data_IF_095836316543
#
_entry.id   IF_095836316543
#
_cell.length_a   1.000
_cell.length_b   1.000
_cell.length_c   1.000
_cell.angle_alpha   90.00
_cell.angle_beta   90.00
_cell.angle_gamma   90.00
#
_symmetry.space_group_name_H-M   'P 1'
#
loop_
_entity.id
_entity.type
_entity.pdbx_description
1 polymer ?
#
# COMPACT_ATOMS: atom_id res chain seq x y z
N UNK A 1 10.86 -17.70 20.15
CA UNK A 1 10.87 -17.69 18.78
C UNK A 1 9.66 -17.08 18.10
N UNK A 2 8.53 -16.62 19.12
CA UNK A 2 6.37 -16.48 18.67
C UNK A 2 6.41 -15.33 17.99
N UNK A 3 7.39 -14.19 18.55
CA UNK A 3 6.68 -12.54 18.38
C UNK A 3 6.29 -12.30 16.82
N UNK A 4 7.16 -12.59 15.92
CA UNK A 4 6.79 -12.42 14.41
C UNK A 4 6.64 -13.77 13.65
N UNK A 5 5.75 -13.99 13.73
CA UNK A 5 5.35 -14.94 12.56
C UNK A 5 5.49 -14.45 11.04
N UNK A 6 5.69 -15.38 10.30
CA UNK A 6 6.50 -14.87 8.45
C UNK A 6 5.41 -13.84 7.90
N UNK A 7 3.77 -13.98 8.09
CA UNK A 7 3.19 -13.17 7.57
C UNK A 7 3.49 -11.65 7.88
N UNK A 8 3.50 -11.07 9.47
CA UNK A 8 3.78 -9.77 10.06
C UNK A 8 5.27 -9.26 9.19
N UNK A 9 6.44 -10.44 9.14
CA UNK A 9 7.24 -10.00 8.60
C UNK A 9 7.36 -9.27 7.04
N UNK A 10 6.62 -9.91 6.48
CA UNK A 10 5.91 -9.52 5.11
C UNK A 10 5.30 -8.36 4.95
N UNK A 11 4.39 -8.20 5.65
CA UNK A 11 3.69 -7.12 5.95
C UNK A 11 4.44 -5.91 6.04
N UNK A 12 5.58 -5.97 7.33
CA UNK A 12 6.24 -4.66 7.70
C UNK A 12 7.40 -4.51 6.60
N UNK A 13 7.74 -5.61 5.62
CA UNK A 13 9.13 -5.73 4.32
C UNK A 13 7.98 -5.04 3.55
N UNK A 14 6.73 -5.25 3.15
CA UNK A 14 5.79 -4.32 2.52
C UNK A 14 5.43 -3.05 2.61
N UNK A 15 5.51 -2.86 3.39
CA UNK A 15 5.18 -1.52 3.92
C UNK A 15 6.23 -0.57 3.46
N UNK A 16 7.35 -1.57 3.88
CA UNK A 16 9.03 -0.19 3.72
C UNK A 16 9.09 -0.18 2.26
N UNK A 17 8.58 -1.17 1.44
CA UNK A 17 8.84 -1.29 -0.07
C UNK A 17 8.26 -0.32 -0.95
N UNK A 18 7.01 -0.10 -0.79
CA UNK A 18 5.82 0.74 -1.05
C UNK A 18 6.41 2.20 -0.50
N UNK A 19 6.29 2.61 0.68
CA UNK A 19 6.63 3.42 1.63
C UNK A 19 8.05 4.14 0.34
N UNK A 20 9.41 3.21 0.75
CA UNK A 20 10.78 3.56 0.19
C UNK A 20 11.67 3.37 1.25
N UNK A 21 12.67 2.76 0.68
CA UNK A 21 13.61 2.30 1.77
C UNK A 21 14.58 3.71 2.32
N UNK A 22 14.50 3.54 3.03
CA UNK A 22 15.85 4.60 3.84
C UNK A 22 15.59 5.71 4.26
N UNK A 23 13.64 6.12 4.25
CA UNK A 23 12.68 7.04 4.49
C UNK A 23 11.80 6.81 5.73
N UNK A 24 12.13 7.78 6.53
CA UNK A 24 10.70 8.10 7.73
C UNK A 24 9.74 8.27 7.33
N UNK A 25 9.41 9.46 6.36
CA UNK A 25 8.02 9.64 5.24
C UNK A 25 7.46 8.89 5.25
N UNK A 26 8.77 8.15 4.20
CA UNK A 26 8.53 6.52 3.35
C UNK A 26 7.86 5.56 4.00
N UNK A 27 7.97 5.30 5.25
CA UNK A 27 7.42 4.29 5.78
C UNK A 27 6.10 5.13 6.85
N UNK A 28 5.87 5.92 7.09
CA UNK A 28 4.45 6.66 7.31
C UNK A 28 3.99 6.62 6.48
N UNK A 29 3.89 7.10 5.13
CA UNK A 29 3.39 6.77 4.19
C UNK A 29 2.45 5.39 3.07
N UNK A 30 3.88 4.28 3.29
CA UNK A 30 3.59 3.32 2.99
C UNK A 30 2.68 2.34 3.73
N UNK A 31 3.00 2.72 5.68
CA UNK A 31 1.92 1.97 6.40
C UNK A 31 0.71 2.26 6.27
N UNK A 32 0.19 3.52 5.68
CA UNK A 32 -1.22 4.59 5.68
C UNK A 32 -1.37 3.76 4.04
N UNK A 33 -0.83 3.77 3.27
CA UNK A 33 -1.35 3.33 1.52
C UNK A 33 -2.08 1.94 2.18
N UNK A 34 -0.89 1.20 2.53
CA UNK A 34 -1.34 -0.32 3.02
C UNK A 34 -2.50 -1.01 3.49
N UNK A 35 -2.95 0.15 4.78
CA UNK A 35 -3.81 -0.06 5.40
C UNK A 35 -4.79 0.05 4.27
N UNK A 36 -4.61 0.95 3.81
CA UNK A 36 -6.33 1.87 3.14
C UNK A 36 -6.35 0.87 1.48
N UNK A 37 -5.48 0.37 1.18
CA UNK A 37 -5.51 -0.08 0.11
C UNK A 37 -6.45 -1.85 0.32
N UNK A 38 -6.09 -2.42 1.51
CA UNK A 38 -6.92 -3.75 1.97
C UNK A 38 -8.67 -3.42 2.78
N UNK A 39 -8.24 -1.63 3.18
CA UNK A 39 -9.72 -1.62 3.37
C UNK A 39 -10.16 -1.24 2.15
N UNK A 40 -9.95 -0.16 1.64
CA UNK A 40 -10.86 -0.03 0.08
C UNK A 40 -11.18 -1.28 -0.60
N UNK A 41 -10.33 -2.65 -0.86
CA UNK A 41 -10.83 -3.88 -1.12
C UNK A 41 -11.65 -4.37 -0.37
N UNK A 42 -11.83 -4.16 1.03
CA UNK A 42 -12.95 -4.27 2.20
C UNK A 42 -14.32 -3.71 1.54
N UNK A 43 -14.08 -2.61 1.86
CA UNK A 43 -15.20 -1.58 1.20
C UNK A 43 -16.38 -2.31 0.15
N UNK A 44 -15.26 -2.27 -1.11
CA UNK A 44 -15.06 -2.81 -2.74
C UNK A 44 -16.35 -4.14 -2.65
N UNK A 45 -15.50 -5.21 -1.80
CA UNK A 45 -16.11 -6.12 -1.60
C UNK A 45 -17.54 -6.31 -1.28
N UNK A 46 -17.92 -5.78 -0.07
CA UNK A 46 -18.87 -5.26 0.99
C UNK A 46 -19.98 -4.67 -0.17
N UNK A 47 -19.56 -3.66 -1.07
CA UNK A 47 -20.64 -2.97 -1.96
C UNK A 47 -21.27 -3.48 -2.89
N UNK A 48 -20.31 -4.95 -3.48
CA UNK A 48 -20.97 -5.99 -4.20
C UNK A 48 -21.36 -6.92 -3.58
N UNK A 49 -22.11 -7.36 -1.86
CA UNK A 49 -22.05 -8.66 -1.50
C UNK A 49 -23.78 -8.52 -2.17
N UNK A 50 -24.61 -7.69 -2.04
CA UNK A 50 -26.04 -8.01 -3.09
C UNK A 50 -26.10 -8.45 -3.94
N UNK A 51 -24.84 -8.82 -5.15
CA UNK A 51 -25.01 -9.17 -6.62
C UNK A 51 -24.76 -10.68 -5.93
N UNK A 52 -25.19 -11.68 -7.00
CA UNK A 52 -24.62 -12.86 -7.42
C UNK A 52 -23.77 -13.41 -7.07
N UNK A 53 -22.38 -12.39 -7.67
CA UNK A 53 -20.88 -12.18 -7.73
C UNK A 53 -20.06 -12.03 -5.87
N UNK A 54 -20.96 -11.34 -5.65
CA UNK A 54 -20.63 -10.81 -4.25
C UNK A 54 -20.34 -12.05 -3.37
N UNK A 55 -21.40 -13.01 -2.89
CA UNK A 55 -21.25 -13.72 -2.02
C UNK A 55 -20.16 -15.25 -2.52
N UNK A 56 -19.69 -15.15 -3.80
CA UNK A 56 -18.27 -15.59 -3.59
C UNK A 56 -17.00 -15.03 -3.37
N UNK A 57 -16.77 -13.77 -3.66
CA UNK A 57 -16.14 -13.06 -3.56
C UNK A 57 -15.65 -12.90 -1.61
N UNK A 58 -17.12 -12.88 -0.89
CA UNK A 58 -16.75 -13.12 0.33
C UNK A 58 -16.08 -14.23 0.68
N UNK A 59 -16.75 -15.20 0.20
CA UNK A 59 -16.16 -16.93 0.75
C UNK A 59 -14.58 -16.57 0.69
N UNK A 60 -13.83 -16.33 -0.86
CA UNK A 60 -12.78 -16.25 -0.85
C UNK A 60 -11.81 -15.23 -0.55
N UNK A 61 -12.47 -14.06 0.61
CA UNK A 61 -12.05 -12.62 1.04
C UNK A 61 -10.50 -12.67 0.74
N UNK A 62 -10.19 -13.81 2.27
CA UNK A 62 -8.74 -13.78 2.84
C UNK A 62 -7.70 -14.09 1.73
N UNK A 63 -8.25 -14.77 0.74
CA UNK A 63 -7.39 -15.36 -0.35
C UNK A 63 -6.71 -14.11 -1.68
N UNK A 64 -8.39 -13.37 -2.02
CA UNK A 64 -8.39 -12.03 -2.30
C UNK A 64 -7.28 -11.13 -1.91
N UNK A 65 -7.69 -10.96 -0.51
CA UNK A 65 -6.78 -9.80 0.37
C UNK A 65 -5.12 -10.23 0.10
N UNK A 66 -4.55 -11.64 0.54
CA UNK A 66 -3.35 -12.31 0.42
C UNK A 66 -2.88 -11.71 -1.27
N UNK A 67 -3.79 -11.65 -2.11
CA UNK A 67 -3.33 -11.87 -3.62
C UNK A 67 -2.92 -10.41 -3.55
N UNK A 68 -3.71 -8.97 -3.01
CA UNK A 68 -3.90 -7.84 -3.35
C UNK A 68 -2.74 -7.56 -2.76
N UNK A 69 -2.38 -7.95 -1.05
CA UNK A 69 -0.99 -7.95 -0.80
C UNK A 69 0.05 -7.68 -1.59
N UNK A 70 0.12 -9.33 -2.40
CA UNK A 70 1.51 -9.18 -2.95
C UNK A 70 1.76 -8.69 -4.47
N UNK A 71 0.39 -8.36 -4.92
CA UNK A 71 0.06 -7.57 -6.19
C UNK A 71 0.60 -6.13 -6.34
N UNK A 72 -0.12 -5.30 -4.14
CA UNK A 72 0.40 -3.93 -4.27
C UNK A 72 1.77 -4.24 -4.37
N UNK A 73 2.94 -4.32 -3.63
CA UNK A 73 4.23 -5.26 -3.61
C UNK A 73 4.82 -4.62 -5.14
N UNK A 74 4.44 -5.64 -5.87
CA UNK A 74 5.10 -5.77 -7.32
C UNK A 74 4.71 -4.74 -8.18
N UNK A 75 3.52 -4.04 -7.91
CA UNK A 75 3.27 -2.63 -8.89
C UNK A 75 4.06 -1.99 -8.31
N UNK A 76 4.38 -1.79 -7.19
CA UNK A 76 5.35 -0.54 -6.83
C UNK A 76 6.09 -0.75 -6.89
N UNK A 77 7.16 -2.09 -6.88
CA UNK A 77 8.18 -2.42 -7.50
C UNK A 77 8.35 -1.86 -8.90
N UNK A 78 7.69 -1.85 -9.92
CA UNK A 78 7.43 -1.84 -11.26
C UNK A 78 7.39 -0.36 -11.72
N UNK A 79 6.47 0.31 -11.04
CA UNK A 79 6.11 1.59 -11.36
C UNK A 79 7.33 2.80 -10.54
N UNK A 80 7.04 2.87 -9.22
CA UNK A 80 7.58 3.37 -8.55
C UNK A 80 8.94 2.84 -7.79
N UNK A 81 10.20 2.12 -7.90
CA UNK A 81 10.99 1.47 -7.23
C UNK A 81 11.66 2.33 -5.77
N UNK A 82 11.66 3.85 -6.22
CA UNK A 82 11.73 4.89 -4.91
C UNK A 82 10.90 4.57 -3.75
N UNK A 83 9.64 4.16 -4.12
CA UNK A 83 8.44 4.62 -3.25
C UNK A 83 7.81 5.63 -2.90
N UNK A 84 7.06 5.66 -2.62
CA UNK A 84 6.07 7.27 -2.08
C UNK A 84 7.26 8.40 -1.53
N UNK A 85 8.18 7.70 -0.72
CA UNK A 85 8.78 9.16 -0.32
C UNK A 85 9.55 10.11 -1.38
N UNK A 86 9.62 9.52 -2.45
CA UNK A 86 10.37 9.97 -3.43
C UNK A 86 9.28 11.05 -4.05
N UNK A 87 8.23 11.01 -4.02
CA UNK A 87 6.57 11.75 -4.75
C UNK A 87 6.77 12.94 -3.16
N UNK A 88 6.79 12.56 -2.41
CA UNK A 88 6.28 13.60 -0.83
C UNK A 88 7.90 14.45 -1.13
N UNK A 89 9.19 14.02 -1.67
CA UNK A 89 10.23 14.81 -1.68
C UNK A 89 9.79 15.89 -2.75
N UNK A 90 9.51 15.51 -4.14
CA UNK A 90 9.20 16.06 -5.26
C UNK A 90 8.11 17.12 -4.76
N UNK A 91 7.02 16.45 -4.51
CA UNK A 91 5.62 17.79 -3.83
C UNK A 91 6.37 18.81 -2.92
N UNK A 92 7.04 18.64 -2.12
CA UNK A 92 7.63 19.60 -1.36
C UNK A 92 8.25 20.69 -2.21
N UNK A 93 9.42 19.70 -3.20
CA UNK A 93 10.00 21.23 -3.67
C UNK A 93 9.57 21.54 -4.23
N UNK A 94 8.42 21.41 -5.17
CA UNK A 94 8.04 22.63 -6.01
C UNK A 94 7.37 23.41 -4.96
N UNK A 95 6.72 23.01 -4.38
CA UNK A 95 5.75 24.27 -3.06
C UNK A 95 6.98 24.69 -2.64
N UNK A 96 8.49 24.54 -2.14
CA UNK A 96 9.57 25.36 -1.72
C UNK A 96 9.92 26.48 -2.66
N UNK A 97 9.80 25.72 -4.02
CA UNK A 97 10.55 27.00 -5.31
C UNK A 97 9.40 28.00 -6.10
N UNK A 98 8.38 27.60 -5.25
CA UNK A 98 7.42 28.53 -5.56
C UNK A 98 7.37 29.32 -4.39
N UNK A 99 7.28 31.15 -4.45
CA UNK A 99 7.66 31.72 -5.90
C UNK A 99 8.57 32.55 -6.94
N UNK A 100 9.69 31.95 -6.32
CA UNK A 100 10.94 32.82 -7.28
C UNK A 100 11.55 30.80 -7.60
N UNK A 101 11.50 30.94 -9.09
CA UNK A 101 12.26 29.87 -9.89
C UNK A 101 13.74 30.32 -10.27
N UNK A 102 14.32 30.20 -9.11
CA UNK A 102 15.38 29.91 -9.90
C UNK A 102 16.45 28.81 -8.59
#
# INVERSE_FOLDING_TARGET
PEHFPWFWSLWLVGVILIGGVGSIHGTIFGSIFMVVVMELLQLVVMLFMDTSWGERLFMDFLFLKEAAFGLAICVFMIFEPNGLAYRWWQVKNYFNLWPFSY
#
